data_IF_880044042514
#
_entry.id   IF_880044042514
#
_cell.length_a   1.000
_cell.length_b   1.000
_cell.length_c   1.000
_cell.angle_alpha   90.00
_cell.angle_beta   90.00
_cell.angle_gamma   90.00
#
_symmetry.space_group_name_H-M   'P 1'
#
loop_
_entity.id
_entity.type
_entity.pdbx_description
1 polymer ?
#
# COMPACT_ATOMS: atom_id res chain seq x y z
N UNK A 1 -5.74 -6.33 -44.02
CA UNK A 1 -6.82 -7.48 -43.97
C UNK A 1 -7.06 -6.90 -42.73
N UNK A 2 -7.69 -6.26 -42.03
CA UNK A 2 -8.64 -6.16 -40.78
C UNK A 2 -8.91 -7.64 -40.27
N UNK A 3 -8.86 -8.42 -38.94
CA UNK A 3 -10.00 -8.97 -38.65
C UNK A 3 -10.23 -8.70 -37.06
N UNK A 4 -11.69 -8.83 -37.25
CA UNK A 4 -12.21 -7.87 -35.82
C UNK A 4 -12.67 -9.72 -35.35
N UNK A 5 -12.53 -9.48 -33.83
CA UNK A 5 -12.87 -10.98 -33.34
C UNK A 5 -13.78 -9.89 -32.27
N UNK A 6 -15.26 -10.61 -32.41
CA UNK A 6 -16.44 -10.04 -31.66
C UNK A 6 -16.36 -10.69 -30.18
N UNK A 7 -16.88 -10.12 -29.35
CA UNK A 7 -16.95 -10.53 -27.72
C UNK A 7 -17.63 -11.40 -27.59
N UNK A 8 -17.86 -12.59 -26.64
CA UNK A 8 -18.58 -13.43 -26.18
C UNK A 8 -19.68 -12.81 -24.88
N UNK A 9 -20.14 -13.41 -24.63
CA UNK A 9 -21.59 -13.30 -23.33
C UNK A 9 -20.77 -13.04 -22.04
N UNK A 10 -21.54 -12.50 -21.20
CA UNK A 10 -21.07 -12.57 -19.81
C UNK A 10 -22.21 -13.78 -19.51
N UNK A 11 -21.51 -15.05 -18.71
CA UNK A 11 -22.08 -15.19 -17.34
C UNK A 11 -21.23 -16.32 -16.91
N UNK A 12 -21.45 -16.80 -15.31
CA UNK A 12 -21.31 -18.07 -14.44
C UNK A 12 -19.77 -17.74 -14.08
N UNK A 13 -20.02 -16.91 -13.27
CA UNK A 13 -19.16 -16.91 -11.47
C UNK A 13 -19.95 -17.66 -10.47
N UNK A 14 -19.82 -19.05 -10.16
CA UNK A 14 -20.14 -19.82 -9.31
C UNK A 14 -19.91 -18.72 -8.37
N UNK A 15 -20.54 -18.04 -7.17
CA UNK A 15 -20.54 -17.83 -5.79
C UNK A 15 -22.02 -18.12 -5.09
N UNK A 16 -21.83 -19.65 -4.33
CA UNK A 16 -22.93 -19.95 -3.46
C UNK A 16 -22.90 -19.24 -2.48
N UNK A 17 -24.47 -18.43 -2.23
CA UNK A 17 -23.94 -17.89 -1.22
C UNK A 17 -23.77 -18.29 0.31
N UNK A 18 -23.58 -17.64 1.28
CA UNK A 18 -22.99 -18.81 2.73
C UNK A 18 -24.32 -19.15 3.36
N UNK A 19 -24.22 -20.24 4.29
CA UNK A 19 -25.86 -20.36 4.85
C UNK A 19 -25.98 -20.28 6.08
N UNK A 20 -27.08 -19.36 6.63
CA UNK A 20 -27.45 -18.62 7.58
C UNK A 20 -27.04 -19.55 9.03
N UNK A 21 -26.57 -19.47 10.07
CA UNK A 21 -26.13 -20.05 10.54
C UNK A 21 -27.17 -19.28 11.60
N UNK A 22 -28.13 -19.73 12.57
CA UNK A 22 -29.04 -20.08 13.71
C UNK A 22 -28.54 -20.36 15.09
N UNK A 23 -27.93 -19.47 15.62
CA UNK A 23 -27.17 -19.80 16.82
C UNK A 23 -28.17 -19.10 18.37
N UNK A 24 -28.89 -20.61 18.65
CA UNK A 24 -30.15 -20.26 19.94
C UNK A 24 -28.70 -20.33 21.07
N UNK A 25 -29.10 -18.89 21.44
CA UNK A 25 -28.02 -18.76 23.10
C UNK A 25 -28.68 -19.83 24.45
N UNK A 26 -28.27 -20.21 25.11
CA UNK A 26 -28.37 -20.96 25.96
C UNK A 26 -27.70 -20.02 27.61
N UNK A 27 -28.80 -19.67 28.36
CA UNK A 27 -28.52 -18.87 29.52
C UNK A 27 -27.91 -19.27 30.54
N UNK A 28 -27.16 -18.40 31.20
CA UNK A 28 -26.28 -18.90 32.65
C UNK A 28 -26.48 -18.00 33.18
N UNK A 29 -27.04 -17.74 34.80
CA UNK A 29 -27.23 -16.89 35.90
C UNK A 29 -25.86 -16.04 36.24
N UNK A 30 -26.11 -14.31 36.68
CA UNK A 30 -25.48 -13.50 37.44
C UNK A 30 -24.29 -14.58 38.43
N UNK A 31 -22.97 -13.63 38.70
CA UNK A 31 -22.66 -12.48 39.16
C UNK A 31 -21.34 -11.97 39.23
N UNK A 32 -20.96 -11.05 38.77
CA UNK A 32 -19.63 -10.09 38.54
C UNK A 32 -20.03 -9.01 39.37
N UNK A 33 -19.29 -8.37 40.27
CA UNK A 33 -19.51 -6.97 40.96
C UNK A 33 -19.32 -6.02 39.29
N UNK A 34 -19.86 -4.67 40.08
CA UNK A 34 -20.10 -3.84 38.78
C UNK A 34 -18.90 -3.09 39.13
N UNK A 35 -18.17 -3.26 38.11
CA UNK A 35 -17.45 -1.87 37.53
C UNK A 35 -18.44 -1.41 36.60
N UNK A 36 -18.81 -0.60 36.57
CA UNK A 36 -19.59 0.98 35.99
C UNK A 36 -18.96 0.79 34.10
N UNK A 37 -19.29 0.02 33.30
CA UNK A 37 -18.89 -0.01 32.12
C UNK A 37 -18.74 1.72 31.65
N UNK A 38 -17.88 1.84 30.54
CA UNK A 38 -17.89 3.32 30.08
C UNK A 38 -19.12 3.24 29.01
N UNK A 39 -20.21 4.38 29.10
CA UNK A 39 -21.21 4.17 28.50
C UNK A 39 -21.41 4.05 27.06
N UNK A 40 -21.80 2.83 26.59
CA UNK A 40 -22.04 1.96 25.61
C UNK A 40 -22.07 3.33 23.99
N UNK A 41 -23.18 3.97 24.17
CA UNK A 41 -23.72 5.06 23.70
C UNK A 41 -22.15 5.99 22.78
N UNK A 42 -20.97 6.00 23.18
CA UNK A 42 -19.85 6.66 22.26
C UNK A 42 -19.39 6.23 21.22
N UNK A 43 -19.62 4.60 21.28
CA UNK A 43 -18.69 3.62 20.14
C UNK A 43 -19.72 3.42 19.15
N UNK A 44 -21.19 3.15 19.16
CA UNK A 44 -22.06 3.20 18.09
C UNK A 44 -22.21 4.15 16.97
N UNK A 45 -21.22 5.79 17.25
CA UNK A 45 -21.03 6.42 16.23
C UNK A 45 -20.11 6.04 15.27
N UNK A 46 -19.32 5.16 15.78
CA UNK A 46 -18.12 4.50 14.79
C UNK A 46 -18.52 3.71 14.03
N UNK A 47 -18.08 3.76 12.72
CA UNK A 47 -17.66 2.34 11.52
C UNK A 47 -17.49 1.20 12.59
N UNK A 48 -18.29 0.37 11.60
CA UNK A 48 -18.19 -1.24 12.35
C UNK A 48 -16.72 -1.65 12.41
N UNK A 49 -15.82 -1.63 11.27
CA UNK A 49 -14.74 -1.80 11.37
C UNK A 49 -13.88 -1.12 12.68
N UNK A 50 -14.38 -0.28 12.99
CA UNK A 50 -13.86 0.82 14.44
C UNK A 50 -13.75 0.16 15.43
N UNK A 51 -15.12 -0.53 15.38
CA UNK A 51 -15.72 -0.73 16.30
C UNK A 51 -15.04 -2.18 16.59
N UNK A 52 -15.03 -3.21 15.57
CA UNK A 52 -14.20 -4.22 15.76
C UNK A 52 -12.61 -4.54 16.27
N UNK A 53 -12.12 -2.84 15.62
CA UNK A 53 -10.70 -3.04 16.10
C UNK A 53 -10.50 -2.48 17.75
N UNK A 54 -11.47 -1.70 18.06
CA UNK A 54 -11.73 -1.42 19.31
C UNK A 54 -11.60 -2.81 20.27
N UNK A 55 -12.54 -3.64 20.44
CA UNK A 55 -12.63 -4.74 20.58
C UNK A 55 -11.62 -5.59 20.78
N UNK A 56 -11.10 -6.03 19.47
CA UNK A 56 -10.09 -6.66 18.99
C UNK A 56 -8.78 -6.17 20.23
N UNK A 57 -8.09 -4.74 20.18
CA UNK A 57 -7.23 -4.35 20.89
C UNK A 57 -7.18 -4.21 21.84
N UNK A 58 -8.72 -4.20 22.70
CA UNK A 58 -8.61 -4.36 24.21
C UNK A 58 -8.99 -5.73 24.75
N UNK A 59 -9.06 -6.65 23.88
CA UNK A 59 -8.51 -8.46 23.94
C UNK A 59 -7.29 -8.54 24.14
N UNK A 60 -6.86 -8.16 23.01
CA UNK A 60 -5.27 -9.00 23.00
C UNK A 60 -4.19 -8.13 23.66
N UNK A 61 -4.31 -6.46 24.00
CA UNK A 61 -3.65 -5.50 24.43
C UNK A 61 -4.39 -3.93 25.30
N UNK A 62 -5.06 -5.26 26.24
CA UNK A 62 -5.99 -3.98 27.43
C UNK A 62 -5.10 -2.57 27.52
N UNK A 63 -5.34 -1.40 27.34
CA UNK A 63 -5.04 -0.46 27.40
C UNK A 63 -3.80 0.20 26.34
N UNK A 64 -3.43 -0.95 25.12
CA UNK A 64 -2.34 -0.88 24.46
C UNK A 64 -1.92 0.30 23.55
N UNK A 65 -3.64 0.85 23.26
CA UNK A 65 -3.64 1.71 22.45
C UNK A 65 -3.53 3.50 23.30
N UNK A 66 -3.83 3.68 24.31
CA UNK A 66 -3.04 4.61 25.12
C UNK A 66 -1.47 4.15 25.14
N UNK A 67 -0.93 3.45 25.66
CA UNK A 67 0.36 3.56 25.50
C UNK A 67 1.09 3.40 24.74
N UNK A 68 0.60 3.09 23.28
CA UNK A 68 0.90 3.46 21.92
C UNK A 68 1.15 5.40 21.61
N UNK A 69 -0.22 5.85 22.13
CA UNK A 69 -0.47 7.23 21.68
C UNK A 69 0.48 8.29 22.66
N UNK A 70 0.58 7.38 24.16
CA UNK A 70 1.66 8.60 24.59
C UNK A 70 3.25 8.15 23.97
N UNK A 71 3.50 6.49 23.73
CA UNK A 71 4.64 6.27 23.13
C UNK A 71 5.25 7.04 21.51
N UNK A 72 4.09 7.22 20.79
CA UNK A 72 3.72 8.01 19.22
C UNK A 72 4.42 9.44 19.57
N UNK A 73 3.08 9.93 20.77
CA UNK A 73 3.74 11.77 21.21
C UNK A 73 5.03 11.81 22.10
N UNK A 74 5.19 11.02 22.47
CA UNK A 74 6.90 11.35 22.75
C UNK A 74 8.23 11.15 21.69
N UNK A 75 7.82 10.62 21.18
CA UNK A 75 8.72 10.39 19.66
C UNK A 75 8.26 11.58 18.51
N UNK A 76 7.37 11.67 18.64
CA UNK A 76 6.77 13.10 17.33
C UNK A 76 5.69 13.79 17.90
N UNK A 77 5.41 14.55 18.88
CA UNK A 77 4.97 15.87 19.27
C UNK A 77 4.28 16.68 18.00
N UNK A 78 5.04 16.94 17.54
CA UNK A 78 4.90 17.50 16.29
C UNK A 78 3.52 16.83 15.12
N UNK A 79 4.25 15.97 14.66
CA UNK A 79 3.42 14.57 13.98
C UNK A 79 1.73 15.25 14.40
N UNK A 80 2.06 14.21 15.66
CA UNK A 80 0.46 13.77 16.86
C UNK A 80 -0.30 15.56 16.65
N UNK A 81 0.18 16.52 16.83
CA UNK A 81 -0.13 17.65 16.75
C UNK A 81 -0.83 18.21 15.52
N UNK A 82 -0.03 18.07 14.33
CA UNK A 82 -0.82 18.03 12.93
C UNK A 82 -2.11 17.62 12.39
N UNK A 83 -2.27 16.64 13.21
CA UNK A 83 -3.48 15.69 12.58
C UNK A 83 -4.59 15.87 14.28
N UNK A 84 -4.11 16.94 15.00
CA UNK A 84 -4.99 16.68 16.64
C UNK A 84 -5.21 15.48 16.85
N UNK A 85 -4.29 14.67 16.82
CA UNK A 85 -4.24 13.26 17.28
C UNK A 85 -3.78 13.48 18.75
N UNK A 86 -4.56 13.45 20.04
CA UNK A 86 -3.77 13.63 21.19
C UNK A 86 -4.42 12.55 22.54
N UNK A 87 -4.76 11.67 22.43
CA UNK A 87 -5.29 10.22 23.13
C UNK A 87 -5.71 8.95 22.58
N UNK A 88 -6.28 8.23 22.59
CA UNK A 88 -7.12 7.23 22.31
C UNK A 88 -8.41 7.38 21.25
N UNK A 89 -9.06 7.99 22.18
CA UNK A 89 -10.51 8.97 21.32
C UNK A 89 -10.28 9.25 20.03
N UNK A 90 -9.21 10.52 20.34
CA UNK A 90 -9.24 11.41 19.14
C UNK A 90 -8.40 10.15 17.94
N UNK A 91 -7.18 9.15 18.04
CA UNK A 91 -7.04 8.33 17.49
C UNK A 91 -8.00 7.76 16.53
N UNK A 92 -9.15 7.42 17.05
CA UNK A 92 -10.23 6.19 17.15
C UNK A 92 -11.24 7.16 16.16
N UNK A 93 -11.32 8.64 16.40
CA UNK A 93 -11.68 8.90 15.35
C UNK A 93 -11.67 9.60 13.93
N UNK A 94 -9.96 10.01 14.01
CA UNK A 94 -8.96 9.80 12.98
C UNK A 94 -8.95 8.79 12.20
N UNK A 95 -9.15 7.81 12.79
CA UNK A 95 -9.02 6.43 11.72
C UNK A 95 -10.77 6.03 11.25
N UNK A 96 -11.67 6.20 11.86
CA UNK A 96 -13.05 6.63 11.97
C UNK A 96 -13.11 7.28 10.79
N UNK A 97 -12.78 8.37 10.56
CA UNK A 97 -13.01 9.94 9.62
C UNK A 97 -12.01 9.12 7.99
N UNK A 98 -11.53 8.79 7.96
CA UNK A 98 -10.11 8.36 7.38
C UNK A 98 -11.34 7.36 6.37
N UNK A 99 -12.16 6.64 6.48
CA UNK A 99 -13.08 5.66 6.38
C UNK A 99 -14.22 6.13 4.45
N UNK A 100 -14.39 7.83 5.35
CA UNK A 100 -14.68 8.25 4.67
C UNK A 100 -13.64 9.67 3.65
N UNK A 101 -12.83 9.72 4.15
CA UNK A 101 -11.68 10.60 3.39
C UNK A 101 -11.65 11.06 2.34
N UNK A 102 -12.08 12.60 2.23
CA UNK A 102 -11.77 13.12 0.99
C UNK A 102 -10.14 13.52 0.65
N UNK A 103 -9.43 13.42 -0.37
CA UNK A 103 -7.99 13.66 0.03
C UNK A 103 -7.86 14.67 -0.89
N UNK A 104 -7.10 15.87 0.01
CA UNK A 104 -6.53 16.95 -0.22
C UNK A 104 -5.27 17.23 -0.10
N UNK A 105 -4.47 18.53 -0.69
CA UNK A 105 -2.52 18.72 -0.27
C UNK A 105 -3.05 19.55 -0.55
N UNK A 106 -1.19 20.35 0.11
CA UNK A 106 -0.74 20.97 -0.20
C UNK A 106 -0.26 21.58 -1.08
N UNK A 107 0.36 22.76 -0.80
CA UNK A 107 1.38 23.42 -2.06
C UNK A 107 2.88 22.54 -2.09
N UNK A 108 3.41 21.81 -1.20
CA UNK A 108 4.36 21.05 -0.73
C UNK A 108 3.90 19.27 -1.40
N UNK A 109 2.96 19.14 -1.19
CA UNK A 109 2.57 17.53 -1.71
C UNK A 109 3.13 16.39 -0.68
N UNK A 110 3.08 16.72 0.80
CA UNK A 110 2.90 16.07 2.07
C UNK A 110 2.02 15.39 2.41
N UNK A 111 0.35 16.30 2.08
CA UNK A 111 -0.34 15.73 3.50
C UNK A 111 -1.27 14.40 3.65
N UNK A 112 -1.11 13.72 2.15
CA UNK A 112 -1.53 12.72 1.61
C UNK A 112 -0.81 11.90 1.87
N UNK A 113 0.26 11.94 2.33
CA UNK A 113 1.27 11.27 2.48
C UNK A 113 1.63 11.02 4.29
N UNK A 114 1.80 12.26 4.66
CA UNK A 114 1.48 12.45 6.60
C UNK A 114 0.44 11.80 7.01
N UNK A 115 -0.69 11.72 6.55
CA UNK A 115 -1.81 11.27 6.87
C UNK A 115 -2.25 9.75 6.87
N UNK A 116 -1.59 9.16 5.85
CA UNK A 116 -1.23 7.85 5.35
C UNK A 116 0.05 7.32 6.38
N UNK A 117 1.01 8.09 6.69
CA UNK A 117 1.77 7.44 7.73
C UNK A 117 1.55 7.52 9.35
N UNK A 118 0.58 8.64 9.41
CA UNK A 118 0.39 8.97 10.84
C UNK A 118 -0.52 7.28 11.27
N UNK A 119 -1.08 7.45 10.35
CA UNK A 119 -1.81 5.65 10.70
C UNK A 119 -1.22 4.67 11.85
N UNK A 120 -0.44 4.66 10.34
CA UNK A 120 0.41 3.16 11.01
C UNK A 120 1.47 3.60 11.79
N UNK A 121 2.09 5.02 12.38
CA UNK A 121 3.06 5.08 12.89
C UNK A 121 2.25 4.92 14.25
N UNK A 122 1.58 5.53 14.76
CA UNK A 122 0.84 4.86 16.06
C UNK A 122 0.69 3.46 16.05
N UNK A 123 -0.11 2.54 14.97
CA UNK A 123 0.27 0.82 15.39
C UNK A 123 1.90 0.20 15.06
N UNK A 124 2.57 0.76 14.65
CA UNK A 124 3.91 0.61 15.00
C UNK A 124 4.75 1.11 16.19
N UNK A 125 3.70 1.42 17.38
CA UNK A 125 4.56 1.88 18.74
C UNK A 125 4.44 0.31 18.70
N UNK A 126 5.81 -0.02 20.38
CA UNK A 126 6.17 -0.99 21.12
C UNK A 126 4.80 -1.92 21.23
N UNK A 127 3.57 -1.63 22.00
CA UNK A 127 2.62 -2.45 22.19
C UNK A 127 1.45 -2.95 21.28
N UNK A 128 1.73 -1.72 19.81
CA UNK A 128 0.95 -2.15 18.89
C UNK A 128 1.31 -2.99 17.64
N UNK A 129 2.71 -2.91 17.72
CA UNK A 129 3.48 -3.52 16.14
C UNK A 129 3.28 -4.80 15.71
N UNK A 130 2.85 -5.73 16.21
CA UNK A 130 2.43 -7.04 16.25
C UNK A 130 1.37 -7.17 15.47
N UNK A 131 0.63 -6.83 16.01
CA UNK A 131 -1.04 -6.34 15.45
C UNK A 131 -1.26 -5.43 14.05
N UNK A 132 -0.19 -5.14 13.64
CA UNK A 132 -0.69 -4.40 12.39
C UNK A 132 -1.08 -5.67 11.34
N UNK A 133 -1.85 -5.82 11.18
CA UNK A 133 -3.04 -7.11 10.29
C UNK A 133 -4.17 -6.59 10.30
N UNK A 134 -4.88 -5.09 9.47
CA UNK A 134 -5.77 -5.48 8.83
C UNK A 134 -5.84 -5.26 7.10
N UNK A 135 -5.79 -5.98 6.18
CA UNK A 135 -6.10 -5.62 4.68
C UNK A 135 -7.81 -4.82 4.75
N UNK A 136 -8.53 -5.16 5.45
CA UNK A 136 -9.88 -5.38 5.38
C UNK A 136 -9.53 -3.44 5.68
N UNK A 137 -9.22 -2.91 6.30
CA UNK A 137 -9.61 -1.33 6.46
C UNK A 137 -8.27 -0.58 5.66
N UNK A 138 -7.88 -1.15 5.19
CA UNK A 138 -7.03 -0.22 3.68
C UNK A 138 -8.02 -0.79 2.74
N UNK A 139 -8.87 -1.67 2.31
CA UNK A 139 -9.47 -2.18 1.56
C UNK A 139 -10.83 -1.03 1.46
N UNK A 140 -11.68 -0.93 2.62
CA UNK A 140 -12.88 0.12 2.87
C UNK A 140 -12.60 1.35 2.74
N UNK A 141 -11.29 1.57 2.94
CA UNK A 141 -10.72 3.15 2.90
C UNK A 141 -10.85 3.43 1.15
N UNK A 142 -10.07 2.55 0.25
CA UNK A 142 -10.25 2.35 -1.10
C UNK A 142 -11.55 1.88 -1.57
N UNK A 143 -12.32 1.43 -1.01
CA UNK A 143 -13.51 1.36 -1.54
C UNK A 143 -14.23 2.68 -1.49
N UNK A 144 -14.30 3.51 -0.88
CA UNK A 144 -14.95 5.12 -0.48
C UNK A 144 -14.15 5.88 -1.78
N UNK A 145 -12.86 5.79 -1.72
CA UNK A 145 -11.73 6.26 -2.92
C UNK A 145 -12.04 5.82 -4.36
N UNK A 146 -13.07 4.80 -4.71
CA UNK A 146 -13.33 4.63 -5.51
C UNK A 146 -15.00 5.11 -6.23
N UNK A 147 -15.85 5.88 -5.17
CA UNK A 147 -16.92 6.53 -5.32
C UNK A 147 -16.66 7.94 -6.13
N UNK A 148 -17.59 8.84 -6.26
CA UNK A 148 -18.04 10.17 -6.55
C UNK A 148 -17.38 11.23 -5.63
N UNK A 149 -18.19 10.42 -4.45
CA UNK A 149 -18.33 11.62 -3.03
C UNK A 149 -16.21 11.97 -2.95
N UNK A 150 -15.48 11.06 -3.25
CA UNK A 150 -13.67 10.88 -3.03
C UNK A 150 -13.21 12.24 -3.50
N UNK A 151 -14.00 12.90 -5.01
CA UNK A 151 -13.03 13.82 -5.15
C UNK A 151 -13.99 15.36 -5.46
N UNK A 152 -13.73 16.08 -5.03
CA UNK A 152 -14.48 17.19 -4.92
C UNK A 152 -14.10 18.25 -6.19
N UNK A 153 -14.47 19.30 -6.16
CA UNK A 153 -13.85 20.78 -7.34
C UNK A 153 -12.88 21.00 -6.28
N UNK A 154 -12.95 21.02 -4.80
CA UNK A 154 -11.91 21.66 -3.91
C UNK A 154 -10.61 20.44 -3.55
N UNK A 155 -10.66 19.52 -4.01
CA UNK A 155 -10.29 17.86 -3.62
C UNK A 155 -9.06 18.38 -4.77
N UNK A 156 -9.70 18.62 -6.01
CA UNK A 156 -8.84 18.68 -7.51
C UNK A 156 -8.11 19.92 -7.33
N UNK A 157 -8.67 21.06 -7.08
CA UNK A 157 -7.44 22.22 -7.28
C UNK A 157 -7.22 22.42 -6.15
N UNK A 158 -6.97 21.63 -5.18
CA UNK A 158 -5.50 21.31 -4.41
C UNK A 158 -4.41 20.36 -4.87
N UNK A 159 -4.49 19.13 -5.78
CA UNK A 159 -3.89 18.67 -6.45
C UNK A 159 -3.47 19.56 -7.34
N UNK A 160 -3.62 20.36 -8.04
CA UNK A 160 -3.77 21.60 -9.29
C UNK A 160 -2.88 22.27 -8.93
N UNK A 161 -3.20 23.31 -7.76
CA UNK A 161 -2.07 23.71 -7.11
C UNK A 161 -0.87 23.41 -6.13
N UNK A 162 -0.76 22.29 -6.29
CA UNK A 162 0.62 21.10 -6.04
C UNK A 162 1.83 21.08 -7.25
N UNK A 163 2.63 21.66 -6.74
CA UNK A 163 3.79 21.24 -7.84
C UNK A 163 4.08 19.85 -7.91
N UNK A 164 4.26 19.15 -6.82
CA UNK A 164 5.09 18.16 -6.60
C UNK A 164 4.09 17.19 -7.72
N UNK A 165 2.84 16.87 -7.60
CA UNK A 165 1.45 16.22 -8.09
C UNK A 165 1.37 16.48 -9.71
N UNK A 166 2.53 17.51 -10.22
CA UNK A 166 2.35 18.01 -11.91
C UNK A 166 1.38 17.86 -12.38
N UNK A 167 0.20 18.32 -12.15
CA UNK A 167 -1.26 17.91 -12.95
C UNK A 167 -1.16 18.45 -14.49
N UNK A 168 -0.31 19.40 -14.93
CA UNK A 168 -0.68 19.53 -16.53
C UNK A 168 0.03 18.13 -17.20
N UNK A 169 0.44 17.57 -16.87
CA UNK A 169 0.80 16.28 -17.31
C UNK A 169 -0.27 15.06 -17.46
N UNK A 170 -1.06 15.14 -16.90
CA UNK A 170 -2.58 14.33 -16.91
C UNK A 170 -2.90 14.87 -18.24
N UNK A 171 -3.23 13.22 -18.92
CA UNK A 171 -4.45 13.32 -19.91
C UNK A 171 -5.89 13.02 -18.98
N UNK A 172 -6.25 14.28 -19.27
CA UNK A 172 -7.85 14.54 -18.64
C UNK A 172 -8.55 13.66 -18.79
N UNK A 173 -9.53 12.56 -18.48
CA UNK A 173 -10.70 12.22 -19.24
C UNK A 173 -11.85 13.11 -19.77
N UNK A 174 -12.55 12.83 -21.03
CA UNK A 174 -13.51 13.67 -21.35
C UNK A 174 -14.90 13.41 -19.83
N UNK A 175 -15.11 14.74 -19.73
CA UNK A 175 -15.72 14.72 -18.08
C UNK A 175 -15.17 15.21 -16.70
N UNK A 176 -13.68 15.04 -16.76
CA UNK A 176 -12.40 14.84 -15.77
C UNK A 176 -12.69 13.88 -14.89
N UNK A 177 -11.67 13.60 -14.12
CA UNK A 177 -12.07 12.52 -12.66
C UNK A 177 -13.36 12.49 -12.07
N UNK A 178 -13.95 11.01 -12.03
CA UNK A 178 -15.40 10.97 -11.18
C UNK A 178 -15.03 10.46 -9.58
N UNK A 179 -13.40 9.98 -9.17
CA UNK A 179 -13.23 9.08 -8.13
C UNK A 179 -11.78 9.79 -8.00
N UNK A 180 -11.11 9.83 -6.77
CA UNK A 180 -9.77 10.32 -6.20
C UNK A 180 -9.08 9.05 -6.75
N UNK A 181 -9.24 7.67 -6.83
CA UNK A 181 -8.58 6.61 -7.40
C UNK A 181 -8.64 6.89 -9.14
N UNK A 182 -9.61 6.88 -9.64
CA UNK A 182 -9.41 7.58 -11.40
C UNK A 182 -8.66 8.55 -12.07
N UNK A 183 -8.62 9.68 -10.70
CA UNK A 183 -7.55 10.80 -10.80
C UNK A 183 -5.75 10.42 -10.28
N UNK A 184 -6.02 9.52 -9.34
CA UNK A 184 -4.44 8.90 -8.63
C UNK A 184 -3.87 7.98 -9.63
N UNK A 185 -4.50 7.41 -10.41
CA UNK A 185 -4.07 6.53 -11.43
C UNK A 185 -3.97 7.28 -12.81
N UNK A 186 -4.45 8.12 -12.96
CA UNK A 186 -4.69 8.84 -13.92
C UNK A 186 -3.74 8.42 -15.11
N UNK A 187 -3.93 8.69 -16.45
CA UNK A 187 -2.92 8.13 -17.71
C UNK A 187 -2.02 10.26 -17.66
N UNK A 188 -1.20 9.55 -18.11
CA UNK A 188 -0.02 10.97 -18.89
C UNK A 188 -0.20 11.26 -20.02
N UNK A 189 -0.80 12.53 -20.56
CA UNK A 189 -0.43 12.61 -22.12
C UNK A 189 0.49 12.09 -22.49
N UNK A 190 0.50 11.90 -23.93
CA UNK A 190 1.46 11.42 -24.70
C UNK A 190 2.52 11.92 -25.04
N UNK A 191 4.09 11.13 -25.32
CA UNK A 191 5.35 11.82 -25.03
C UNK A 191 6.10 12.55 -23.90
N UNK A 192 5.61 12.26 -23.10
CA UNK A 192 6.35 12.99 -21.73
C UNK A 192 6.92 11.76 -20.99
N UNK A 193 7.07 11.29 -21.46
CA UNK A 193 8.06 9.81 -21.19
C UNK A 193 8.40 9.07 -22.30
N UNK A 194 9.89 10.04 -22.93
CA UNK A 194 10.36 9.02 -23.94
C UNK A 194 11.23 7.46 -23.60
N UNK A 195 10.76 6.86 -24.39
CA UNK A 195 11.76 5.15 -24.41
C UNK A 195 12.79 5.46 -24.50
N UNK A 196 13.52 4.94 -24.06
CA UNK A 196 15.31 5.07 -24.18
C UNK A 196 15.53 3.58 -25.56
N UNK A 197 16.24 3.40 -26.11
CA UNK A 197 16.16 2.40 -27.18
C UNK A 197 15.27 1.65 -27.64
N UNK A 198 14.41 2.13 -28.29
CA UNK A 198 12.96 1.56 -28.54
C UNK A 198 13.31 0.21 -29.35
N UNK A 199 13.32 -1.42 -28.98
CA UNK A 199 13.48 -2.36 -30.00
C UNK A 199 15.20 -2.73 -29.19
N UNK A 200 15.76 -2.11 -28.93
CA UNK A 200 17.02 -2.83 -28.26
C UNK A 200 16.80 -3.39 -26.66
N UNK A 201 16.52 -4.68 -26.48
CA UNK A 201 16.31 -5.16 -25.21
C UNK A 201 17.01 -5.57 -24.59
N UNK A 202 18.84 -5.26 -24.99
CA UNK A 202 19.96 -4.87 -24.00
C UNK A 202 19.70 -3.67 -23.26
N UNK A 203 18.80 -2.63 -23.66
CA UNK A 203 18.39 -1.86 -22.58
C UNK A 203 17.49 -1.93 -21.16
N UNK A 204 17.59 -1.66 -20.55
CA UNK A 204 16.73 -1.70 -19.36
C UNK A 204 16.08 -0.54 -18.99
N UNK A 205 15.00 0.10 -19.04
CA UNK A 205 14.12 1.72 -18.50
C UNK A 205 13.78 1.42 -17.62
N UNK A 206 13.57 2.32 -17.03
CA UNK A 206 12.56 2.27 -15.59
C UNK A 206 11.18 2.00 -15.70
N UNK A 207 10.93 1.44 -14.78
CA UNK A 207 9.19 0.83 -15.23
C UNK A 207 8.03 2.11 -14.61
N UNK A 208 8.81 2.94 -13.92
CA UNK A 208 7.98 3.93 -13.46
C UNK A 208 8.54 4.94 -12.43
N UNK A 209 7.52 6.30 -13.00
CA UNK A 209 8.20 7.52 -12.30
C UNK A 209 8.19 6.89 -10.96
N UNK A 210 9.54 7.08 -10.32
CA UNK A 210 9.73 6.61 -8.64
C UNK A 210 11.39 7.50 -8.28
N UNK A 211 11.54 7.03 -6.96
CA UNK A 211 12.87 7.51 -6.43
C UNK A 211 13.38 6.45 -5.98
N UNK A 212 15.03 5.82 -5.75
CA UNK A 212 15.70 4.74 -4.95
C UNK A 212 14.98 5.39 -3.83
N UNK A 213 14.40 3.95 -3.03
CA UNK A 213 14.27 3.66 -1.62
C UNK A 213 15.56 4.32 -0.63
N UNK A 214 16.75 4.30 -1.03
CA UNK A 214 17.88 4.35 -0.70
C UNK A 214 18.28 3.84 0.92
N UNK A 215 17.52 2.56 0.82
CA UNK A 215 17.77 1.95 2.30
C UNK A 215 19.23 0.87 1.71
N UNK A 216 19.62 0.48 0.91
CA UNK A 216 20.78 0.33 0.52
C UNK A 216 21.67 1.40 -0.22
N UNK A 217 23.53 1.11 0.02
CA UNK A 217 24.37 1.72 -0.53
C UNK A 217 24.10 1.44 -2.00
N UNK A 218 24.65 2.25 -2.99
CA UNK A 218 24.83 2.26 -4.41
C UNK A 218 23.10 2.13 -5.42
N UNK A 219 22.60 3.26 -5.05
CA UNK A 219 21.01 3.31 -5.18
C UNK A 219 20.00 2.15 -4.95
N UNK A 220 20.52 1.28 -3.60
CA UNK A 220 19.85 0.36 -3.79
C UNK A 220 19.67 -1.14 -4.42
N UNK A 221 20.70 -1.18 -5.14
CA UNK A 221 21.08 -2.43 -5.86
C UNK A 221 21.94 -3.21 -5.05
N UNK A 222 21.14 -4.63 -5.41
CA UNK A 222 21.97 -5.94 -4.62
C UNK A 222 22.04 -6.74 -5.45
N UNK A 223 23.54 -7.68 -5.42
CA UNK A 223 23.55 -8.89 -5.75
C UNK A 223 22.61 -10.18 -5.38
N UNK A 224 21.80 -11.19 -5.99
CA UNK A 224 21.07 -12.46 -5.53
C UNK A 224 22.47 -12.93 -4.94
N UNK A 225 22.29 -13.60 -3.93
CA UNK A 225 23.58 -14.66 -3.98
C UNK A 225 22.76 -15.79 -3.22
N UNK A 226 22.70 -17.25 -3.57
CA UNK A 226 22.42 -18.27 -3.33
C UNK A 226 21.13 -18.36 -2.85
N UNK A 227 20.46 -17.53 -4.33
CA UNK A 227 18.61 -17.16 -3.58
C UNK A 227 18.38 -16.11 -3.25
N UNK A 228 19.42 -15.43 -2.67
CA UNK A 228 18.85 -14.40 -1.64
C UNK A 228 19.27 -12.92 -1.75
N UNK A 229 19.02 -12.33 -1.25
CA UNK A 229 19.35 -10.83 -1.13
C UNK A 229 19.26 -10.10 0.47
N UNK A 230 20.57 -10.20 1.00
CA UNK A 230 20.47 -8.86 1.93
C UNK A 230 19.94 -8.01 2.62
N UNK A 231 19.01 -7.44 3.18
CA UNK A 231 18.17 -6.26 3.10
C UNK A 231 18.41 -6.06 5.04
N UNK A 232 18.43 -4.89 5.18
CA UNK A 232 18.75 -4.73 7.14
C UNK A 232 19.56 -5.67 7.55
N UNK A 233 20.23 -6.05 6.98
CA UNK A 233 21.12 -6.90 7.25
C UNK A 233 20.72 -8.39 7.79
N UNK A 234 19.52 -8.80 6.83
CA UNK A 234 18.49 -9.71 7.39
C UNK A 234 18.49 -10.79 5.85
N UNK A 235 19.04 -11.67 5.73
CA UNK A 235 19.05 -12.67 4.23
C UNK A 235 17.37 -13.03 4.26
N UNK A 236 16.98 -12.49 2.91
CA UNK A 236 15.57 -12.69 2.33
C UNK A 236 15.42 -13.50 1.14
N UNK A 237 15.17 -14.99 1.21
CA UNK A 237 14.61 -15.61 0.31
C UNK A 237 14.30 -15.13 -0.98
N UNK A 238 14.77 -14.93 -1.94
CA UNK A 238 14.02 -14.64 -2.85
C UNK A 238 12.65 -15.44 -3.55
N UNK A 239 13.01 -16.74 -3.10
CA UNK A 239 11.29 -17.63 -3.45
C UNK A 239 10.17 -17.50 -2.53
N UNK A 240 10.54 -16.72 -1.30
CA UNK A 240 9.60 -15.93 -0.20
C UNK A 240 9.06 -14.91 -0.76
N UNK A 241 9.65 -13.93 -1.61
CA UNK A 241 9.46 -12.94 -2.54
C UNK A 241 8.25 -13.17 -3.56
N UNK A 242 8.55 -14.42 -4.16
CA UNK A 242 7.55 -15.03 -5.08
C UNK A 242 6.87 -15.61 -4.95
N UNK A 243 6.17 -15.93 -3.75
CA UNK A 243 5.50 -16.69 -3.05
C UNK A 243 5.66 -18.50 -3.63
N UNK A 244 6.93 -18.94 -3.45
CA UNK A 244 7.71 -19.94 -3.92
C UNK A 244 7.13 -20.56 -5.51
N UNK A 245 7.44 -19.40 -6.33
CA UNK A 245 7.58 -19.52 -7.85
C UNK A 245 8.31 -20.63 -8.38
N UNK A 246 8.05 -21.73 -9.42
CA UNK A 246 8.99 -22.93 -9.54
C UNK A 246 10.57 -21.82 -10.21
N UNK A 247 10.31 -20.44 -10.73
CA UNK A 247 11.02 -19.53 -10.99
C UNK A 247 11.94 -19.04 -10.29
N UNK A 248 11.56 -19.37 -8.87
CA UNK A 248 12.21 -18.55 -7.64
C UNK A 248 14.23 -18.62 -7.87
N UNK A 249 14.05 -20.08 -8.45
CA UNK A 249 16.37 -20.63 -8.48
C UNK A 249 16.37 -20.11 -10.02
N UNK A 250 15.67 -19.06 -10.66
CA UNK A 250 16.37 -18.63 -11.67
C UNK A 250 16.81 -17.74 -11.15
N UNK A 251 16.42 -16.34 -9.86
CA UNK A 251 16.99 -15.20 -9.61
C UNK A 251 18.04 -14.96 -8.94
N UNK A 252 18.95 -16.34 -8.55
CA UNK A 252 20.25 -16.71 -8.18
C UNK A 252 21.45 -15.94 -9.05
N UNK A 253 22.28 -14.96 -8.96
CA UNK A 253 23.03 -14.13 -9.37
C UNK A 253 22.88 -13.27 -10.10
N UNK A 254 21.50 -13.10 -9.93
CA UNK A 254 20.93 -11.88 -10.52
C UNK A 254 21.12 -10.61 -9.39
N UNK A 255 20.06 -9.41 -10.03
CA UNK A 255 20.54 -7.92 -9.53
C UNK A 255 18.97 -7.91 -9.23
N UNK A 256 19.38 -7.30 -7.86
CA UNK A 256 17.85 -6.24 -7.04
C UNK A 256 17.83 -5.24 -7.42
N UNK A 257 16.74 -4.71 -7.27
CA UNK A 257 16.56 -2.83 -7.35
C UNK A 257 15.13 -2.97 -6.57
N UNK A 258 15.13 -1.79 -5.93
CA UNK A 258 14.28 -1.34 -4.88
C UNK A 258 14.13 0.24 -5.08
N UNK A 259 12.78 0.37 -5.75
CA UNK A 259 12.53 1.89 -5.73
C UNK A 259 11.11 1.90 -5.34
N UNK A 260 10.52 3.18 -4.82
CA UNK A 260 9.85 3.68 -4.05
C UNK A 260 8.60 4.55 -5.29
N UNK A 261 7.42 4.54 -5.52
CA UNK A 261 6.78 5.66 -6.04
C UNK A 261 5.98 6.41 -4.64
N UNK A 262 5.95 7.48 -4.32
CA UNK A 262 5.95 8.76 -3.42
C UNK A 262 4.55 8.66 -3.80
N UNK A 263 3.24 9.26 -3.21
CA UNK A 263 2.04 9.70 -3.14
C UNK A 263 1.33 11.26 -4.44
N UNK A 264 3.01 11.84 -4.74
CA UNK A 264 2.94 12.81 -5.88
C UNK A 264 3.39 11.80 -7.12
N UNK A 265 3.50 10.80 -7.40
CA UNK A 265 4.11 10.43 -8.53
C UNK A 265 3.05 9.89 -9.58
N UNK A 266 3.48 9.33 -10.80
CA UNK A 266 2.92 8.55 -11.78
C UNK A 266 2.59 7.34 -11.21
N UNK A 267 1.54 6.61 -10.87
CA UNK A 267 1.04 5.50 -10.30
C UNK A 267 0.43 4.67 -11.27
N UNK A 268 1.10 4.46 -12.29
CA UNK A 268 1.17 3.39 -13.01
C UNK A 268 3.12 2.91 -13.18
N UNK A 269 2.45 1.41 -13.63
CA UNK A 269 3.79 0.75 -13.93
C UNK A 269 3.94 0.33 -14.95
N UNK A 270 4.64 0.44 -15.87
CA UNK A 270 5.03 0.01 -17.19
C UNK A 270 6.32 -1.36 -17.01
N UNK A 271 6.45 -2.07 -18.33
CA UNK A 271 7.35 -3.18 -18.66
C UNK A 271 8.82 -2.26 -18.83
N UNK A 272 9.94 -2.72 -18.36
CA UNK A 272 11.28 -2.33 -18.39
C UNK A 272 12.08 -2.91 -19.79
N UNK A 273 11.33 -3.75 -20.18
CA UNK A 273 12.08 -4.52 -21.44
C UNK A 273 11.08 -5.34 -21.72
N UNK A 274 11.19 -5.11 -23.14
CA UNK A 274 10.09 -6.64 -23.63
C UNK A 274 10.39 -8.32 -23.32
N UNK A 275 9.33 -8.62 -23.38
CA UNK A 275 9.21 -9.98 -22.90
C UNK A 275 8.15 -11.10 -22.76
N UNK A 276 7.68 -12.08 -22.58
CA UNK A 276 6.67 -12.72 -22.35
C UNK A 276 6.26 -13.07 -20.55
N UNK A 277 5.53 -12.80 -20.49
CA UNK A 277 4.58 -13.36 -19.13
C UNK A 277 4.39 -14.43 -18.45
N UNK A 278 5.13 -14.94 -17.88
CA UNK A 278 5.51 -16.15 -17.14
C UNK A 278 4.40 -16.70 -16.05
N UNK A 279 4.48 -15.45 -15.34
CA UNK A 279 3.43 -15.45 -14.29
C UNK A 279 3.08 -14.40 -13.58
N UNK A 280 1.72 -14.03 -13.16
CA UNK A 280 1.36 -13.24 -12.70
C UNK A 280 0.61 -13.23 -11.25
N UNK A 281 1.03 -12.78 -10.49
CA UNK A 281 0.03 -12.95 -8.58
C UNK A 281 0.04 -12.24 -8.24
N UNK A 282 -1.46 -11.90 -7.36
CA UNK A 282 -1.93 -11.50 -6.15
C UNK A 282 -1.36 -12.13 -5.06
N UNK A 283 -0.74 -11.69 -4.45
CA UNK A 283 0.00 -12.48 -3.07
C UNK A 283 -0.62 -11.61 -1.94
N UNK A 284 -1.18 -12.19 -1.30
CA UNK A 284 -1.81 -11.07 0.23
C UNK A 284 -0.77 -11.56 1.06
N UNK A 285 -0.81 -10.51 1.50
CA UNK A 285 -0.02 -9.82 2.90
C UNK A 285 -0.31 -9.29 3.78
N UNK A 286 0.51 -8.47 4.93
CA UNK A 286 0.14 -7.19 5.41
C UNK A 286 -0.05 -6.31 4.60
N UNK A 287 -0.52 -5.36 5.45
CA UNK A 287 -1.18 -3.70 5.21
C UNK A 287 -0.19 -2.92 6.02
N UNK A 288 0.84 -2.89 6.21
CA UNK A 288 1.65 -2.14 7.17
C UNK A 288 2.84 -1.42 6.34
N UNK A 289 3.35 -0.27 7.61
CA UNK A 289 4.30 0.52 7.19
C UNK A 289 5.16 0.92 8.21
N UNK A 290 6.22 1.23 8.01
CA UNK A 290 7.16 1.67 9.01
C UNK A 290 7.45 2.95 8.98
N UNK A 291 6.86 4.15 10.36
CA UNK A 291 7.36 5.25 10.12
C UNK A 291 8.50 5.45 11.09
N UNK A 292 9.36 6.52 10.81
CA UNK A 292 10.09 6.87 11.72
C UNK A 292 10.25 7.64 13.01
N UNK A 293 10.57 8.09 13.74
CA UNK A 293 10.49 9.18 15.19
C UNK A 293 10.10 10.34 14.46
N UNK A 294 10.51 10.96 13.00
CA UNK A 294 9.76 12.00 12.63
C UNK A 294 8.22 11.71 11.76
N UNK A 295 7.99 10.79 11.41
CA UNK A 295 6.81 10.35 10.44
C UNK A 295 7.07 10.56 9.46
N UNK A 296 8.05 10.21 8.59
CA UNK A 296 9.03 9.98 7.56
C UNK A 296 9.04 8.54 7.46
N UNK A 297 8.66 7.66 6.18
CA UNK A 297 9.40 6.56 5.98
C UNK A 297 10.88 6.46 6.42
N UNK A 298 10.74 5.00 7.44
CA UNK A 298 12.48 4.58 7.75
C UNK A 298 12.88 4.08 6.38
N UNK A 299 14.01 5.40 5.61
CA UNK A 299 14.69 5.21 4.82
C UNK A 299 15.87 4.93 5.00
N UNK A 300 16.81 5.44 6.11
CA UNK A 300 18.10 4.54 6.49
C UNK A 300 18.32 3.70 7.31
N UNK A 301 19.23 2.83 6.63
CA UNK A 301 19.56 1.39 6.90
C UNK A 301 20.50 1.73 8.14
N UNK A 302 20.76 1.24 9.11
CA UNK A 302 21.59 1.09 9.93
C UNK A 302 22.16 1.94 11.42
N UNK A 303 21.11 2.71 11.17
CA UNK A 303 20.90 3.67 12.73
C UNK A 303 20.57 2.31 14.20
N UNK A 304 20.62 3.13 15.22
CA UNK A 304 20.88 2.63 16.66
C UNK A 304 19.23 1.53 16.65
N UNK A 305 17.85 2.32 15.84
CA UNK A 305 16.53 1.42 15.88
C UNK A 305 16.48 0.68 14.54
N UNK A 306 17.57 0.09 14.00
CA UNK A 306 17.47 -0.83 13.33
C UNK A 306 17.81 -2.32 13.50
N UNK A 307 17.28 -2.48 14.58
CA UNK A 307 17.19 -4.13 15.15
C UNK A 307 15.73 -4.22 15.06
N UNK A 308 15.64 -5.38 14.34
CA UNK A 308 15.06 -6.52 14.14
C UNK A 308 13.18 -6.92 13.55
N UNK A 309 13.43 -6.06 12.88
CA UNK A 309 12.12 -5.72 11.63
C UNK A 309 12.62 -6.68 10.18
N UNK A 310 11.49 -7.52 10.65
CA UNK A 310 11.57 -8.39 8.94
C UNK A 310 11.56 -7.63 7.36
N UNK A 311 12.29 -7.35 6.74
CA UNK A 311 11.85 -6.54 5.64
C UNK A 311 10.43 -6.29 5.11
N UNK A 312 10.12 -5.45 5.18
CA UNK A 312 8.39 -5.28 5.01
C UNK A 312 8.14 -6.00 3.56
N UNK A 313 8.74 -5.84 2.87
CA UNK A 313 8.39 -6.54 1.30
C UNK A 313 8.27 -7.67 1.18
N UNK A 314 8.60 -8.72 2.43
CA UNK A 314 8.14 -9.70 1.76
C UNK A 314 7.16 -10.00 2.09
N UNK A 315 6.84 -9.49 3.33
CA UNK A 315 5.37 -10.04 4.42
C UNK A 315 4.14 -8.91 3.60
N UNK A 316 3.93 -8.23 3.05
CA UNK A 316 3.06 -7.27 2.94
C UNK A 316 2.61 -7.62 1.49
N UNK A 317 1.48 -7.49 1.28
CA UNK A 317 0.27 -7.47 0.36
C UNK A 317 1.14 -6.76 -0.79
N UNK A 318 1.08 -7.37 -1.81
CA UNK A 318 2.05 -7.17 -3.65
C UNK A 318 1.39 -8.21 -4.45
N UNK A 319 1.81 -7.19 -5.72
CA UNK A 319 1.78 -7.78 -6.89
C UNK A 319 3.04 -8.48 -7.51
N UNK A 320 3.40 -9.94 -8.01
CA UNK A 320 4.08 -10.29 -8.47
C UNK A 320 4.13 -10.65 -10.30
N UNK A 321 4.98 -10.43 -11.19
CA UNK A 321 4.64 -10.31 -12.20
C UNK A 321 6.43 -10.86 -12.72
N UNK A 322 6.35 -12.20 -13.43
CA UNK A 322 7.58 -12.89 -13.85
C UNK A 322 7.40 -12.71 -15.47
N UNK A 323 8.63 -12.39 -16.17
CA UNK A 323 8.56 -12.04 -17.87
C UNK A 323 9.94 -13.12 -18.23
N UNK A 324 10.15 -13.55 -19.59
CA UNK A 324 10.86 -14.59 -20.33
C UNK A 324 11.33 -13.42 -20.90
N UNK A 325 12.42 -12.77 -20.94
CA UNK A 325 12.94 -11.22 -21.64
C UNK A 325 14.19 -11.38 -22.62
N UNK A 326 14.38 -11.79 -23.93
CA UNK A 326 15.47 -11.47 -24.57
C UNK A 326 16.92 -11.01 -24.10
N UNK A 327 17.02 -10.47 -23.47
CA UNK A 327 17.85 -9.23 -22.18
C UNK A 327 18.68 -10.24 -21.85
N UNK A 328 20.41 -10.14 -22.45
CA UNK A 328 21.82 -10.99 -22.42
C UNK A 328 21.54 -12.15 -21.25
N UNK A 329 22.14 -12.89 -21.26
CA UNK A 329 22.50 -14.17 -20.13
C UNK A 329 22.53 -13.52 -18.83
N UNK A 330 23.77 -12.73 -18.71
CA UNK A 330 24.20 -11.80 -17.53
C UNK A 330 23.38 -10.74 -16.89
N UNK A 331 21.92 -10.64 -17.32
CA UNK A 331 21.04 -9.85 -16.99
C UNK A 331 19.41 -9.90 -16.50
N UNK A 332 19.45 -11.38 -16.87
CA UNK A 332 18.40 -11.90 -16.92
C UNK A 332 16.98 -12.21 -16.17
N UNK A 333 17.50 -11.26 -14.89
CA UNK A 333 16.42 -11.50 -13.85
C UNK A 333 16.33 -9.68 -12.74
N UNK A 334 15.64 -8.98 -13.39
CA UNK A 334 15.29 -8.12 -12.90
C UNK A 334 13.96 -7.99 -12.17
N UNK A 335 13.69 -8.05 -10.83
CA UNK A 335 12.63 -7.53 -9.81
C UNK A 335 12.56 -6.32 -10.03
N UNK A 336 11.24 -5.90 -10.61
CA UNK A 336 10.92 -4.19 -10.62
C UNK A 336 9.74 -4.68 -8.91
N UNK A 337 9.92 -3.99 -7.94
CA UNK A 337 8.83 -3.81 -6.68
C UNK A 337 8.83 -2.78 -6.46
N UNK A 338 7.74 -3.14 -5.50
CA UNK A 338 6.46 -1.92 -4.62
C UNK A 338 6.41 -0.41 -4.64
N UNK A 339 5.40 0.10 -4.96
CA UNK A 339 4.73 1.07 -4.61
C UNK A 339 3.90 1.14 -2.91
N UNK A 340 4.35 1.92 -1.86
CA UNK A 340 3.63 1.82 -0.47
C UNK A 340 2.75 2.77 0.03
N UNK A 341 1.95 1.88 0.20
CA UNK A 341 0.89 3.25 0.96
C UNK A 341 -0.53 3.32 0.10
N UNK A 342 -1.08 3.88 -0.95
CA UNK A 342 -2.06 4.04 -1.71
C UNK A 342 -2.23 2.62 -2.63
N UNK A 343 -1.51 2.07 -2.91
CA UNK A 343 -2.08 0.39 -3.58
C UNK A 343 -2.60 -0.45 -2.83
N UNK A 344 -2.60 0.13 -1.28
CA UNK A 344 -3.42 -1.48 -0.48
C UNK A 344 -4.89 -0.58 -0.41
N UNK A 345 -4.85 0.64 -0.92
CA UNK A 345 -6.28 1.51 -0.74
C UNK A 345 -7.18 1.33 -2.15
N UNK A 346 -6.06 0.99 -3.31
CA UNK A 346 -6.40 0.84 -4.58
C UNK A 346 -6.43 -0.87 -5.55
N UNK A 347 -6.66 -1.35 -4.64
CA UNK A 347 -6.70 -3.04 -4.64
C UNK A 347 -8.32 -3.52 -5.34
N UNK A 348 -8.49 -2.90 -5.99
CA UNK A 348 -9.82 -3.15 -6.90
C UNK A 348 -8.88 -3.52 -8.53
N UNK A 349 -8.51 -5.28 -8.55
CA UNK A 349 -7.95 -5.58 -9.60
C UNK A 349 -8.87 -5.64 -10.85
N UNK A 350 -9.51 -4.70 -11.66
CA UNK A 350 -10.50 -5.31 -12.55
C UNK A 350 -9.12 -5.90 -13.64
N UNK A 351 -9.26 -7.11 -14.18
CA UNK A 351 -8.80 -8.21 -14.68
C UNK A 351 -9.44 -7.28 -16.23
N UNK A 352 -8.96 -6.07 -16.76
CA UNK A 352 -9.19 -5.77 -17.99
C UNK A 352 -8.41 -5.24 -18.57
N UNK A 353 -7.91 -5.85 -19.99
CA UNK A 353 -6.92 -5.62 -21.12
C UNK A 353 -5.10 -5.52 -20.51
N UNK A 354 -4.59 -5.94 -21.89
CA UNK A 354 -2.93 -5.78 -21.97
C UNK A 354 -2.49 -4.47 -21.63
N UNK A 355 -1.38 -4.59 -21.50
CA UNK A 355 -0.34 -3.68 -21.21
C UNK A 355 -0.33 -3.13 -22.74
N UNK A 356 -0.69 -1.53 -22.56
CA UNK A 356 -0.56 -0.84 -23.24
C UNK A 356 0.96 -0.03 -23.66
N UNK A 357 1.52 -0.35 -24.58
CA UNK A 357 3.05 0.23 -25.10
C UNK A 357 3.84 1.76 -24.72
#
# INVERSE_FOLDING_TARGET
MSLSVTTAPEEVTGLSPVPNLDIKAPGIAQTVTQATPPSNDGYLRFNPVIVMLIGYLDQVSPGGLDTAILSASSKNPAFMSKLSIKDAPSFLHFANDLLNWVPRESFEGKDIYDILCMFYFVLDQPTLRKLQTSMIYAQLVGQFLDTPASITPSSLKSFKNSPPYRFHEADIPKGGFHTFNAFFTRRLKPGLRPISSPGDDSVIVYPADCTYDNSLTNQSFARINDGSVEIKKVRWPISMLLQDSEHAADFDGGIWMHAFLNTTNYHRQHAPVSGTVLEAKNIQGMAHLEADSVGGHVRMMGGADSSENPGYQFLQTRGSLLAATQAHKAMRRMLAWKGIALHALAIRATPKKGFEY
#
